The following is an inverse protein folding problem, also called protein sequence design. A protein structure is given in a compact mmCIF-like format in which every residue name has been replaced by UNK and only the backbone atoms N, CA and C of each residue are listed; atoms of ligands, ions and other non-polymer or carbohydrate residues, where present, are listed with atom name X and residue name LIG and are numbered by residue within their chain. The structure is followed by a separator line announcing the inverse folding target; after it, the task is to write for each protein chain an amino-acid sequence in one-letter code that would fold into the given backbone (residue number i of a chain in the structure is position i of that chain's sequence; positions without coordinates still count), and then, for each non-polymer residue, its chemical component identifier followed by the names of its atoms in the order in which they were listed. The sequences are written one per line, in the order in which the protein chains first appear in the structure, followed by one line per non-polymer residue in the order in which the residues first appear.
data_IF_696590790942
#
_entry.id   IF_696590790942
#
_cell.length_a   1.000
_cell.length_b   1.000
_cell.length_c   1.000
_cell.angle_alpha   90.00
_cell.angle_beta   90.00
_cell.angle_gamma   90.00
#
_symmetry.space_group_name_H-M   'P 1'
#
loop_
_entity.id
_entity.type
_entity.pdbx_description
1 polymer ?
#
# COMPACT_ATOMS: atom_id res chain seq x y z
N UNK A 1 94.25 -11.05 71.67
CA UNK A 1 93.76 -11.82 70.52
C UNK A 1 93.32 -11.34 69.85
N UNK A 2 93.39 -10.57 68.39
CA UNK A 2 92.97 -10.65 67.32
C UNK A 2 91.36 -9.41 67.12
N UNK A 3 91.80 -8.26 66.16
CA UNK A 3 91.25 -8.06 64.64
C UNK A 3 89.95 -7.75 64.76
N UNK A 4 89.73 -6.44 64.03
CA UNK A 4 90.43 -5.60 62.70
C UNK A 4 89.15 -4.64 62.34
N UNK A 5 89.26 -3.40 62.14
CA UNK A 5 89.24 -2.60 61.15
C UNK A 5 88.07 -1.81 60.40
N UNK A 6 87.58 -0.67 60.81
CA UNK A 6 87.55 0.57 59.44
C UNK A 6 87.20 0.07 58.05
N UNK A 7 86.60 0.17 57.52
CA UNK A 7 86.28 1.23 56.16
C UNK A 7 85.16 1.47 55.75
N UNK A 8 84.72 2.76 55.12
CA UNK A 8 83.77 3.42 54.89
C UNK A 8 83.40 2.96 53.16
N UNK A 9 82.15 3.17 52.70
CA UNK A 9 81.81 3.66 51.04
C UNK A 9 80.72 3.85 50.48
N UNK A 10 80.63 4.94 50.03
CA UNK A 10 79.21 5.65 49.07
C UNK A 10 78.75 4.68 47.83
N UNK A 11 77.41 4.50 47.69
CA UNK A 11 77.18 4.70 46.24
C UNK A 11 76.87 6.43 45.87
N UNK A 12 77.43 6.31 44.31
CA UNK A 12 76.88 7.16 43.89
C UNK A 12 75.91 6.66 42.95
N UNK A 13 74.64 7.46 42.38
CA UNK A 13 74.43 7.78 41.06
C UNK A 13 73.43 8.66 40.92
N UNK A 14 73.51 9.59 40.22
CA UNK A 14 72.03 10.60 39.17
C UNK A 14 71.50 9.84 38.69
N UNK A 15 69.90 9.96 38.28
CA UNK A 15 69.53 10.54 37.24
C UNK A 15 68.15 10.60 37.55
N UNK A 16 67.74 11.96 36.80
CA UNK A 16 66.27 12.40 36.60
C UNK A 16 64.95 11.39 35.88
N UNK A 17 64.23 11.25 36.84
CA UNK A 17 63.11 10.87 36.36
C UNK A 17 61.89 12.00 35.68
N UNK A 18 62.02 12.57 34.69
CA UNK A 18 60.96 13.57 34.02
C UNK A 18 59.98 12.43 33.95
N UNK A 19 58.53 13.15 34.80
CA UNK A 19 57.42 12.51 34.69
C UNK A 19 56.78 13.14 33.37
N UNK A 20 56.95 12.46 32.15
CA UNK A 20 55.79 12.61 30.65
C UNK A 20 54.76 13.17 31.34
N UNK A 21 54.25 14.27 31.42
CA UNK A 21 52.51 14.95 31.35
C UNK A 21 51.77 13.73 30.55
N UNK A 22 50.90 13.23 31.81
CA UNK A 22 49.62 12.76 31.02
C UNK A 22 48.90 13.08 30.13
N UNK A 23 49.24 13.14 28.73
CA UNK A 23 48.79 13.71 27.47
C UNK A 23 47.06 13.21 27.79
N UNK A 24 46.38 14.20 27.78
CA UNK A 24 44.73 14.11 28.13
C UNK A 24 43.99 13.76 26.81
N UNK A 25 43.77 12.40 26.36
CA UNK A 25 42.74 11.87 25.66
C UNK A 25 41.67 12.72 25.25
N UNK A 26 41.67 13.98 24.73
CA UNK A 26 40.94 14.43 24.14
C UNK A 26 39.60 13.68 23.46
N UNK A 27 38.82 12.57 24.43
CA UNK A 27 37.16 12.57 23.68
C UNK A 27 36.92 12.98 22.55
N UNK A 28 37.21 12.28 21.05
CA UNK A 28 36.42 12.54 19.99
C UNK A 28 35.16 12.88 20.41
N UNK A 29 34.14 13.79 20.45
CA UNK A 29 32.66 13.78 20.07
C UNK A 29 32.67 13.34 18.65
N UNK A 30 32.51 12.08 18.80
CA UNK A 30 31.67 11.24 17.97
C UNK A 30 30.29 12.27 17.21
N UNK A 31 30.56 13.26 16.10
CA UNK A 31 29.48 13.55 15.49
C UNK A 31 28.45 13.01 15.19
N UNK A 32 27.67 12.42 16.01
CA UNK A 32 26.61 11.38 14.87
C UNK A 32 25.40 12.39 14.99
N UNK A 33 25.79 12.17 13.41
CA UNK A 33 24.58 13.27 12.26
C UNK A 33 23.40 12.27 12.73
N UNK A 34 22.58 12.45 13.50
CA UNK A 34 21.04 11.69 13.53
C UNK A 34 20.46 12.35 12.43
N UNK A 35 20.62 11.30 11.08
CA UNK A 35 19.68 11.48 10.20
C UNK A 35 17.96 11.15 10.93
N UNK A 36 17.72 12.41 11.18
CA UNK A 36 15.73 12.17 11.19
C UNK A 36 15.51 11.70 10.31
N UNK A 37 15.14 10.00 10.04
CA UNK A 37 14.09 8.91 9.13
C UNK A 37 12.54 9.41 9.91
N UNK A 38 11.92 10.21 9.12
CA UNK A 38 10.49 10.42 8.95
C UNK A 38 9.86 9.22 8.95
N UNK A 39 9.04 8.46 9.65
CA UNK A 39 8.37 7.38 9.70
C UNK A 39 7.74 7.75 8.52
N UNK A 40 7.31 7.00 7.62
CA UNK A 40 6.60 7.29 6.29
C UNK A 40 5.58 7.24 7.03
N UNK A 41 4.32 7.83 6.72
CA UNK A 41 2.93 7.42 7.18
C UNK A 41 2.92 6.12 6.57
N UNK A 42 1.98 5.39 6.74
CA UNK A 42 1.51 4.17 6.40
C UNK A 42 0.43 4.41 5.26
N UNK A 43 0.58 4.15 4.01
CA UNK A 43 -0.63 4.08 2.99
C UNK A 43 -1.02 3.30 3.06
N UNK A 44 -2.15 3.38 3.60
CA UNK A 44 -3.50 1.88 2.94
C UNK A 44 -3.72 2.16 1.56
N UNK A 45 -3.26 1.46 0.29
CA UNK A 45 -3.64 1.42 -0.94
C UNK A 45 -4.52 0.49 -0.88
N UNK A 46 -6.05 0.98 -1.37
CA UNK A 46 -6.76 0.70 -1.34
C UNK A 46 -6.16 -0.65 -2.96
N UNK A 47 -7.18 -2.03 -3.01
CA UNK A 47 -6.59 -2.92 -3.93
C UNK A 47 -7.37 -2.40 -5.47
N UNK A 48 -6.44 -2.64 -5.89
CA UNK A 48 -6.23 -1.95 -7.78
C UNK A 48 -6.80 -3.84 -8.08
N UNK A 49 -8.07 -3.75 -8.79
CA UNK A 49 -8.52 -5.33 -9.42
C UNK A 49 -9.18 -4.60 -10.41
N UNK A 50 -8.24 -5.54 -11.89
CA UNK A 50 -8.56 -5.09 -13.10
C UNK A 50 -8.96 -6.26 -14.20
N UNK A 51 -10.41 -5.65 -15.22
CA UNK A 51 -10.75 -6.98 -15.78
C UNK A 51 -9.87 -7.03 -16.52
N UNK A 52 -9.10 -8.41 -16.58
CA UNK A 52 -8.44 -8.92 -17.86
C UNK A 52 -9.18 -9.98 -19.15
N UNK A 53 -10.36 -10.35 -18.89
CA UNK A 53 -11.23 -11.32 -19.76
C UNK A 53 -10.47 -12.56 -19.64
N UNK A 54 -9.62 -13.29 -18.56
CA UNK A 54 -9.19 -14.62 -19.10
C UNK A 54 -10.07 -15.88 -18.86
N UNK A 55 -11.38 -15.55 -18.45
CA UNK A 55 -12.24 -16.50 -18.40
C UNK A 55 -13.24 -16.56 -19.71
N UNK A 56 -12.87 -15.91 -20.74
CA UNK A 56 -13.80 -16.21 -22.33
C UNK A 56 -14.62 -16.05 -22.14
N UNK A 57 -15.32 -14.81 -21.34
CA UNK A 57 -16.65 -14.53 -21.36
C UNK A 57 -16.87 -12.47 -20.75
N UNK A 58 -18.18 -12.58 -20.66
CA UNK A 58 -17.72 -11.20 -20.15
C UNK A 58 -18.76 -11.22 -18.93
N UNK A 59 -18.96 -12.13 -18.26
CA UNK A 59 -19.56 -12.32 -16.90
C UNK A 59 -18.95 -12.09 -16.02
N UNK A 60 -19.61 -10.56 -14.96
CA UNK A 60 -18.57 -10.13 -13.99
C UNK A 60 -18.70 -11.12 -12.70
N UNK A 61 -19.57 -12.14 -12.53
CA UNK A 61 -19.24 -13.17 -11.30
C UNK A 61 -17.96 -14.70 -12.06
N UNK A 62 -17.43 -14.35 -13.36
CA UNK A 62 -16.77 -15.25 -13.67
C UNK A 62 -15.17 -14.88 -13.16
N UNK A 63 -14.80 -15.64 -12.12
CA UNK A 63 -13.69 -15.18 -11.09
C UNK A 63 -12.13 -15.52 -12.22
N UNK A 64 -12.12 -15.87 -12.95
CA UNK A 64 -10.88 -15.82 -14.36
C UNK A 64 -10.94 -14.34 -15.33
N UNK A 65 -12.09 -13.84 -14.83
CA UNK A 65 -12.53 -12.35 -15.58
C UNK A 65 -11.41 -11.51 -15.19
N UNK A 66 -10.80 -11.24 -13.87
CA UNK A 66 -10.07 -10.73 -12.95
C UNK A 66 -8.97 -11.23 -12.94
N UNK A 67 -7.83 -10.15 -12.98
CA UNK A 67 -6.51 -10.46 -12.95
C UNK A 67 -5.72 -11.45 -11.79
N UNK A 68 -6.82 -11.31 -10.33
CA UNK A 68 -6.47 -11.60 -9.24
C UNK A 68 -7.06 -13.55 -9.09
N UNK A 69 -8.09 -13.56 -10.49
CA UNK A 69 -8.47 -14.75 -9.94
C UNK A 69 -9.56 -14.96 -9.35
N UNK A 70 -10.08 -14.06 -9.03
CA UNK A 70 -11.40 -13.64 -8.12
C UNK A 70 -12.28 -12.55 -7.61
N UNK A 71 -13.05 -12.33 -7.36
CA UNK A 71 -13.92 -11.54 -7.66
C UNK A 71 -13.75 -10.01 -6.75
N UNK A 72 -13.88 -8.91 -6.96
CA UNK A 72 -13.70 -7.67 -6.53
C UNK A 72 -14.14 -7.74 -5.08
N UNK A 73 -13.55 -7.61 -4.21
CA UNK A 73 -14.34 -6.96 -2.36
C UNK A 73 -14.39 -5.59 -2.39
N UNK A 74 -15.05 -5.58 -1.54
CA UNK A 74 -15.86 -4.23 -0.62
C UNK A 74 -14.69 -2.79 -0.80
N UNK A 75 -13.32 -3.43 -0.59
CA UNK A 75 -11.98 -2.44 -0.59
C UNK A 75 -11.06 -2.43 -1.80
N UNK A 76 -11.97 -2.59 -3.13
CA UNK A 76 -10.76 -2.91 -4.59
C UNK A 76 -11.64 -1.71 -5.47
N UNK A 77 -10.67 -1.20 -5.49
CA UNK A 77 -11.07 -0.10 -7.17
C UNK A 77 -10.82 -0.79 -8.36
N UNK A 78 -12.09 -1.16 -8.45
CA UNK A 78 -11.71 -2.00 -10.03
C UNK A 78 -11.76 -0.89 -11.13
N UNK A 79 -10.73 -1.41 -12.06
CA UNK A 79 -10.30 -0.95 -13.24
C UNK A 79 -11.29 -1.46 -14.77
N UNK A 80 -11.69 -1.07 -15.68
CA UNK A 80 -11.92 -2.11 -16.76
C UNK A 80 -11.55 -1.36 -17.80
N UNK A 81 -10.69 -1.36 -18.74
CA UNK A 81 -9.94 -0.92 -19.92
C UNK A 81 -10.85 -1.14 -21.15
N UNK A 82 -10.80 -0.53 -22.09
CA UNK A 82 -11.23 -0.57 -23.65
C UNK A 82 -10.91 -1.38 -24.21
N UNK A 83 -12.02 -1.97 -25.03
CA UNK A 83 -11.80 -3.21 -25.98
C UNK A 83 -12.40 -4.53 -25.39
N UNK A 84 -12.90 -4.47 -24.71
CA UNK A 84 -13.99 -5.50 -24.20
C UNK A 84 -15.13 -4.77 -24.57
N UNK A 85 -16.14 -6.21 -24.80
CA UNK A 85 -17.60 -6.07 -24.59
C UNK A 85 -18.73 -5.38 -23.26
N UNK A 86 -19.91 -5.50 -23.57
CA UNK A 86 -20.92 -5.08 -22.46
C UNK A 86 -20.72 -5.69 -21.16
N UNK A 87 -20.25 -5.52 -20.43
CA UNK A 87 -19.62 -6.13 -18.97
C UNK A 87 -20.88 -6.80 -18.09
N UNK A 88 -21.27 -7.66 -18.02
CA UNK A 88 -22.38 -8.54 -17.88
C UNK A 88 -22.39 -8.88 -15.91
N UNK A 89 -23.17 -7.78 -15.46
CA UNK A 89 -23.58 -8.14 -14.01
C UNK A 89 -25.20 -8.75 -13.89
N UNK A 90 -25.18 -9.98 -13.66
CA UNK A 90 -26.86 -10.25 -13.69
C UNK A 90 -26.70 -11.54 -12.44
N UNK A 91 -26.60 -11.36 -11.52
CA UNK A 91 -26.65 -12.02 -10.09
C UNK A 91 -25.76 -11.75 -9.24
N UNK A 92 -25.98 -12.18 -7.87
CA UNK A 92 -25.11 -11.70 -6.97
C UNK A 92 -25.16 -10.56 -5.80
N UNK A 93 -23.95 -10.42 -5.04
CA UNK A 93 -24.41 -9.47 -4.27
C UNK A 93 -23.07 -8.83 -3.85
N UNK A 94 -22.44 -8.03 -4.42
CA UNK A 94 -21.05 -8.03 -5.02
C UNK A 94 -20.87 -6.41 -4.12
N UNK A 95 -19.80 -5.96 -3.73
CA UNK A 95 -19.21 -4.63 -2.45
C UNK A 95 -17.91 -4.34 -3.21
N UNK A 96 -17.72 -3.26 -3.57
CA UNK A 96 -16.69 -2.83 -4.52
C UNK A 96 -16.66 -1.23 -3.81
N UNK A 97 -15.41 -0.63 -3.75
CA UNK A 97 -14.96 0.56 -3.60
C UNK A 97 -15.49 1.73 -4.06
N UNK A 98 -14.96 1.39 -5.70
CA UNK A 98 -15.55 2.69 -7.09
C UNK A 98 -15.21 1.48 -8.32
N UNK A 99 -15.74 2.16 -9.21
CA UNK A 99 -15.49 1.19 -10.71
C UNK A 99 -15.04 2.34 -11.22
N UNK A 100 -14.31 2.13 -12.17
CA UNK A 100 -14.02 3.10 -13.75
C UNK A 100 -13.63 2.01 -14.66
N UNK A 101 -14.64 1.95 -15.82
CA UNK A 101 -14.87 1.45 -17.26
C UNK A 101 -14.95 2.08 -17.98
N UNK A 102 -13.96 1.76 -19.26
CA UNK A 102 -14.34 2.37 -20.12
C UNK A 102 -14.24 1.33 -21.34
N UNK A 103 -15.52 0.57 -20.81
CA UNK A 103 -15.90 -0.45 -21.76
C UNK A 103 -17.48 -0.38 -21.39
N UNK A 104 -18.77 -0.92 -22.17
CA UNK A 104 -20.19 -0.60 -21.81
C UNK A 104 -20.35 -1.70 -20.68
N UNK A 105 -21.21 -1.47 -19.33
CA UNK A 105 -21.56 -1.70 -18.31
C UNK A 105 -23.35 -1.91 -18.44
N UNK A 106 -23.45 -3.66 -17.89
CA UNK A 106 -24.82 -4.03 -17.69
C UNK A 106 -24.96 -4.59 -16.93
N UNK A 107 -26.13 -3.60 -15.78
CA UNK A 107 -26.23 -4.09 -14.54
C UNK A 107 -28.20 -4.62 -14.99
N UNK A 108 -28.40 -6.33 -14.79
CA UNK A 108 -29.38 -7.16 -15.44
C UNK A 108 -29.79 -7.48 -14.65
N UNK A 109 -29.46 -7.92 -12.96
CA UNK A 109 -29.71 -8.20 -11.91
C UNK A 109 -28.78 -8.26 -10.69
N UNK A 110 -29.24 -9.10 -9.59
CA UNK A 110 -28.30 -8.69 -8.21
C UNK A 110 -28.60 -7.24 -7.33
N UNK A 111 -27.21 -7.14 -6.59
CA UNK A 111 -27.04 -6.07 -6.08
C UNK A 111 -25.48 -5.51 -6.00
N UNK A 112 -25.53 -4.75 -6.53
CA UNK A 112 -23.94 -4.05 -6.86
C UNK A 112 -23.93 -2.89 -5.73
N UNK A 113 -23.34 -3.03 -4.53
CA UNK A 113 -23.07 -1.62 -3.83
C UNK A 113 -21.71 -0.75 -4.44
N UNK A 114 -21.49 0.25 -4.95
CA UNK A 114 -20.44 0.62 -4.82
C UNK A 114 -20.41 1.66 -3.74
N UNK A 115 -18.96 2.32 -3.03
CA UNK A 115 -18.77 2.55 -1.98
C UNK A 115 -19.00 4.15 -2.32
N UNK A 116 -18.04 4.45 -2.99
CA UNK A 116 -17.97 5.97 -3.68
C UNK A 116 -18.12 6.21 -5.21
N UNK A 117 -17.65 5.89 -6.10
CA UNK A 117 -18.09 6.11 -7.65
C UNK A 117 -18.31 4.99 -8.10
N UNK A 118 -19.52 5.43 -9.28
CA UNK A 118 -18.97 4.38 -10.62
C UNK A 118 -18.79 5.36 -12.24
N UNK A 119 -17.78 5.00 -12.37
CA UNK A 119 -17.75 6.26 -13.91
C UNK A 119 -17.96 5.19 -15.16
N UNK A 120 -18.72 5.41 -15.80
CA UNK A 120 -18.66 4.72 -17.13
C UNK A 120 -18.50 5.43 -18.10
N UNK A 121 -17.60 5.30 -19.10
CA UNK A 121 -17.69 6.40 -20.13
C UNK A 121 -17.85 6.16 -21.37
N UNK A 122 -18.81 5.06 -20.81
CA UNK A 122 -19.74 4.67 -22.42
C UNK A 122 -20.94 4.42 -21.86
N UNK A 123 -21.48 3.25 -22.71
CA UNK A 123 -22.81 2.80 -21.93
C UNK A 123 -23.28 2.34 -20.45
N UNK A 124 -23.90 2.82 -19.91
CA UNK A 124 -24.06 2.38 -18.26
C UNK A 124 -25.50 1.89 -18.53
N UNK A 125 -26.05 0.59 -18.51
CA UNK A 125 -27.58 -0.03 -18.79
C UNK A 125 -27.50 -0.43 -17.26
N UNK A 126 -28.87 -0.08 -17.07
CA UNK A 126 -29.43 -0.63 -15.83
C UNK A 126 -30.74 -1.25 -16.39
N UNK A 127 -31.19 -2.41 -16.54
CA UNK A 127 -31.99 -3.44 -17.36
C UNK A 127 -32.76 -4.01 -15.80
N UNK A 128 -32.46 -4.60 -14.44
CA UNK A 128 -32.75 -4.98 -13.73
C UNK A 128 -31.67 -4.74 -12.41
N UNK A 129 -32.11 -5.54 -11.36
CA UNK A 129 -31.27 -5.73 -10.24
C UNK A 129 -31.16 -4.09 -9.33
N UNK A 130 -29.93 -4.23 -8.54
CA UNK A 130 -30.00 -2.64 -7.89
C UNK A 130 -28.20 -2.47 -7.77
N UNK A 131 -28.44 -1.05 -8.35
CA UNK A 131 -26.95 -0.39 -7.73
C UNK A 131 -27.54 0.65 -6.68
N UNK A 132 -26.32 0.18 -5.44
CA UNK A 132 -26.54 1.03 -4.13
C UNK A 132 -25.60 1.49 -4.13
N UNK A 133 -26.24 2.58 -2.83
CA UNK A 133 -24.39 3.67 -2.62
C UNK A 133 -23.76 4.57 -3.09
N UNK A 134 -23.74 4.57 -5.16
CA UNK A 134 -22.93 4.75 -5.44
C UNK A 134 -23.22 6.35 -5.84
N UNK A 135 -22.35 6.82 -6.52
CA UNK A 135 -22.23 8.04 -7.18
C UNK A 135 -21.75 7.91 -8.38
N UNK A 136 -22.61 8.13 -9.37
CA UNK A 136 -22.47 7.75 -11.07
C UNK A 136 -21.75 9.09 -11.34
N UNK A 137 -20.44 9.15 -11.94
CA UNK A 137 -19.76 10.71 -12.74
C UNK A 137 -20.20 10.63 -13.92
N UNK A 138 -19.84 9.95 -14.59
CA UNK A 138 -19.49 9.61 -16.20
C UNK A 138 -20.87 8.81 -17.03
N UNK A 139 -20.71 9.25 -18.45
CA UNK A 139 -21.62 7.90 -18.94
C UNK A 139 -23.35 8.54 -19.28
N UNK A 140 -23.56 7.90 -20.37
CA UNK A 140 -25.34 7.63 -20.80
C UNK A 140 -25.68 7.05 -19.60
N UNK A 141 -26.23 7.16 -18.58
CA UNK A 141 -27.16 6.20 -17.68
C UNK A 141 -28.20 6.23 -18.31
N UNK A 142 -28.25 4.86 -19.08
CA UNK A 142 -30.01 4.07 -19.30
C UNK A 142 -30.81 3.43 -18.56
N UNK A 143 -31.56 4.03 -17.27
CA UNK A 143 -32.29 3.12 -16.90
C UNK A 143 -33.49 2.30 -17.98
N UNK A 144 -33.82 1.07 -17.95
CA UNK A 144 -34.34 0.48 -18.98
C UNK A 144 -35.42 -0.86 -18.41
N UNK A 145 -36.65 -0.75 -18.00
CA UNK A 145 -37.30 -1.49 -17.56
C UNK A 145 -37.91 -1.20 -16.58
N UNK A 146 -39.21 -1.79 -15.35
CA UNK A 146 -39.71 -1.86 -14.42
C UNK A 146 -38.60 -2.55 -13.29
N UNK A 147 -37.77 -3.06 -13.37
CA UNK A 147 -36.76 -3.71 -12.64
C UNK A 147 -35.48 -2.89 -11.79
N UNK A 148 -34.79 -2.50 -12.85
CA UNK A 148 -33.85 -1.64 -12.25
C UNK A 148 -34.32 -0.91 -11.02
N UNK A 149 -32.89 -0.72 -10.02
CA UNK A 149 -33.53 0.15 -8.82
C UNK A 149 -32.55 0.73 -8.61
N UNK A 150 -32.41 2.58 -8.53
CA UNK A 150 -31.42 3.07 -8.22
C UNK A 150 -31.30 3.39 -6.51
N UNK A 151 -30.54 2.95 -5.60
CA UNK A 151 -30.76 2.92 -4.03
C UNK A 151 -29.78 3.41 -3.35
N UNK A 152 -29.88 4.82 -3.41
CA UNK A 152 -28.71 5.69 -2.46
C UNK A 152 -27.96 6.10 -3.42
N UNK A 153 -28.34 6.36 -4.85
CA UNK A 153 -27.53 6.54 -5.69
C UNK A 153 -27.87 8.02 -6.15
#
# INVERSE_FOLDING_TARGET
MRLGSWLSNLPSKVSRQLSPSGRRIRRRRSNRISHAIHELETRTLLAAVSWDGGGGDLNWSNAANWDTDSLPDADDDVTIASGFGAIQYSSGSDTVNSITSASPFTLSGGTLTVSTTIDVSTDFIISGGALANATILSGTTTVTGAGGVLNGV
#
